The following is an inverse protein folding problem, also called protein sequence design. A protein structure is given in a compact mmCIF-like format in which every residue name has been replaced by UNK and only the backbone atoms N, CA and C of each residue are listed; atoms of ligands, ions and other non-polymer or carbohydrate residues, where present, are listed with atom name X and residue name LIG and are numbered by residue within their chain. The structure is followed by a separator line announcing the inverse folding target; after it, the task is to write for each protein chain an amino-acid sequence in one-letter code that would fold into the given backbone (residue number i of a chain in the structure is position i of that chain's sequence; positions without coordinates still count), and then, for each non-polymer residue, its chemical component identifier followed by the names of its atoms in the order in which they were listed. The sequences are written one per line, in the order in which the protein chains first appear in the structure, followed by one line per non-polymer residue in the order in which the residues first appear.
data_IF_041186071095
#
_entry.id   IF_041186071095
#
_cell.length_a   1.000
_cell.length_b   1.000
_cell.length_c   1.000
_cell.angle_alpha   90.00
_cell.angle_beta   90.00
_cell.angle_gamma   90.00
#
_symmetry.space_group_name_H-M   'P 1'
#
loop_
_entity.id
_entity.type
_entity.pdbx_description
1 polymer ?
#
# COMPACT_ATOMS: atom_id res chain seq x y z
N UNK A 1 12.08 5.93 -29.95
CA UNK A 1 11.15 4.65 -29.39
C UNK A 1 10.50 5.17 -28.64
N UNK A 2 9.14 4.79 -28.15
CA UNK A 2 8.34 4.64 -27.80
C UNK A 2 9.03 4.29 -26.49
N UNK A 3 8.35 5.04 -25.17
CA UNK A 3 8.46 4.69 -23.81
C UNK A 3 7.35 3.49 -23.59
N UNK A 4 7.68 2.42 -22.64
CA UNK A 4 6.93 1.45 -22.33
C UNK A 4 6.09 1.83 -20.73
N UNK A 5 5.13 1.83 -20.47
CA UNK A 5 4.28 2.31 -19.40
C UNK A 5 4.31 0.90 -19.03
N UNK A 6 4.57 0.98 -17.46
CA UNK A 6 4.22 -0.50 -16.66
C UNK A 6 3.97 -0.05 -15.00
N UNK A 7 2.92 -1.24 -14.42
CA UNK A 7 2.94 -0.34 -13.40
C UNK A 7 3.28 -1.27 -11.92
N UNK A 8 3.45 -0.53 -10.99
CA UNK A 8 3.87 -1.32 -9.34
C UNK A 8 3.09 -1.18 -8.67
N UNK A 9 3.09 -2.51 -7.68
CA UNK A 9 2.25 -1.79 -6.70
C UNK A 9 3.18 -1.85 -5.26
N UNK A 10 3.25 -0.41 -4.72
CA UNK A 10 4.16 -0.40 -3.49
C UNK A 10 3.36 -0.37 -2.53
N UNK A 11 3.79 -1.06 -1.40
CA UNK A 11 3.55 -1.63 0.34
C UNK A 11 3.61 -0.41 0.90
N UNK A 12 3.52 0.30 2.35
CA UNK A 12 3.60 1.03 3.24
C UNK A 12 3.08 0.50 4.25
N UNK A 13 3.58 -0.45 5.62
CA UNK A 13 3.22 -0.03 6.47
C UNK A 13 3.07 0.59 7.92
N UNK A 14 2.10 0.28 8.73
CA UNK A 14 2.34 1.36 10.04
C UNK A 14 1.83 0.67 11.17
N UNK A 15 2.76 0.30 12.42
CA UNK A 15 2.56 -0.07 13.56
C UNK A 15 2.10 0.93 14.50
N UNK A 16 0.40 0.46 14.61
CA UNK A 16 -0.28 1.60 15.59
C UNK A 16 0.44 1.74 17.11
N UNK A 17 0.69 0.70 17.72
CA UNK A 17 1.77 0.43 18.72
C UNK A 17 2.55 0.99 18.97
N UNK A 18 3.52 1.22 18.07
CA UNK A 18 5.00 2.20 17.51
C UNK A 18 4.51 3.10 17.28
N UNK A 19 3.38 3.71 16.56
CA UNK A 19 2.93 5.41 16.79
C UNK A 19 4.26 6.14 15.53
N UNK A 20 4.53 7.26 16.18
CA UNK A 20 5.62 8.06 15.31
C UNK A 20 7.34 7.68 16.17
N UNK A 21 7.13 6.51 17.04
CA UNK A 21 8.40 6.15 17.43
C UNK A 21 9.41 5.34 16.02
N UNK A 22 10.99 5.81 16.47
CA UNK A 22 11.19 4.82 15.06
C UNK A 22 11.21 3.43 15.54
N UNK A 23 10.20 2.95 15.06
CA UNK A 23 10.02 1.53 15.02
C UNK A 23 10.07 0.68 14.09
N UNK A 24 11.43 -0.20 14.30
CA UNK A 24 11.87 -1.08 12.65
C UNK A 24 10.79 -1.67 12.05
N UNK A 25 9.30 -2.06 12.48
CA UNK A 25 7.76 -2.58 11.72
C UNK A 25 6.86 -1.40 10.90
N UNK A 26 7.69 -0.24 10.66
CA UNK A 26 6.88 1.22 9.95
C UNK A 26 8.03 1.27 8.99
N UNK A 27 7.96 0.56 7.93
CA UNK A 27 8.23 0.54 6.31
C UNK A 27 7.47 1.60 5.63
N UNK A 28 8.70 2.52 4.77
CA UNK A 28 8.52 3.20 3.81
C UNK A 28 8.17 1.96 2.55
N UNK A 29 7.97 2.74 1.43
CA UNK A 29 7.15 2.47 0.10
C UNK A 29 8.34 0.88 -0.33
N UNK A 30 7.88 -0.23 -0.34
CA UNK A 30 8.47 -1.33 -0.75
C UNK A 30 7.77 -2.26 -1.96
N UNK A 31 8.26 -2.66 -2.61
CA UNK A 31 7.64 -3.39 -3.66
C UNK A 31 7.08 -4.33 -3.82
N UNK A 32 5.93 -4.56 -3.80
CA UNK A 32 4.60 -5.83 -3.61
C UNK A 32 4.84 -6.78 -4.28
N UNK A 33 4.29 -7.52 -4.21
CA UNK A 33 5.10 -9.14 -5.08
C UNK A 33 5.77 -9.32 -6.01
N UNK A 34 6.91 -8.38 -6.17
CA UNK A 34 7.75 -8.07 -6.51
C UNK A 34 7.38 -8.02 -8.39
N UNK A 35 6.35 -7.53 -8.43
CA UNK A 35 5.97 -7.46 -10.10
C UNK A 35 5.96 -6.41 -10.81
N UNK A 36 6.16 -6.17 -11.85
CA UNK A 36 5.47 -5.46 -12.78
C UNK A 36 4.34 -6.02 -13.97
N UNK A 37 3.45 -4.43 -13.93
CA UNK A 37 2.07 -5.34 -14.36
C UNK A 37 2.12 -4.13 -15.68
N UNK A 38 1.35 -5.14 -17.49
CA UNK A 38 1.60 -3.93 -18.34
C UNK A 38 0.45 -2.54 -18.10
N UNK A 39 -0.85 -2.95 -17.39
CA UNK A 39 -1.66 -2.28 -16.96
C UNK A 39 -2.33 -1.90 -15.34
N UNK A 40 -3.06 -0.93 -15.41
CA UNK A 40 -3.02 -0.35 -13.71
C UNK A 40 -4.40 -1.33 -13.45
N UNK A 41 -5.47 -1.69 -14.19
CA UNK A 41 -6.07 -2.90 -14.03
C UNK A 41 -5.52 -4.19 -13.81
N UNK A 42 -4.88 -4.76 -14.15
CA UNK A 42 -4.01 -5.48 -13.48
C UNK A 42 -3.27 -5.59 -12.68
N UNK A 43 -2.72 -5.15 -11.92
CA UNK A 43 -2.42 -4.48 -10.80
C UNK A 43 -3.13 -4.04 -9.58
N UNK A 44 -4.61 -3.45 -9.83
CA UNK A 44 -5.48 -3.65 -8.93
C UNK A 44 -6.38 -5.10 -8.83
N UNK A 45 -6.07 -5.90 -10.35
CA UNK A 45 -7.00 -6.80 -9.59
C UNK A 45 -6.13 -7.87 -8.79
N UNK A 46 -5.27 -7.63 -8.84
CA UNK A 46 -4.29 -8.94 -7.51
C UNK A 46 -3.89 -7.85 -6.43
N UNK A 47 -4.03 -6.87 -6.25
CA UNK A 47 -4.36 -5.94 -5.02
C UNK A 47 -5.54 -6.35 -4.46
N UNK A 48 -6.58 -6.11 -5.51
CA UNK A 48 -8.12 -6.53 -4.46
C UNK A 48 -8.18 -7.83 -4.08
N UNK A 49 -7.56 -8.74 -4.76
CA UNK A 49 -7.86 -10.22 -4.41
C UNK A 49 -6.89 -10.38 -2.92
N UNK A 50 -5.50 -10.13 -2.63
CA UNK A 50 -5.12 -9.68 -1.78
C UNK A 50 -5.75 -9.34 -0.46
N UNK A 51 -6.25 -8.00 -0.60
CA UNK A 51 -6.72 -7.31 0.43
C UNK A 51 -8.24 -8.53 0.82
N UNK A 52 -8.88 -8.83 -0.36
CA UNK A 52 -9.95 -9.78 -0.04
C UNK A 52 -9.42 -11.11 0.77
N UNK A 53 -8.39 -11.20 0.30
CA UNK A 53 -8.01 -12.91 1.08
C UNK A 53 -7.56 -12.35 2.40
N UNK A 54 -6.77 -11.21 2.92
CA UNK A 54 -6.54 -10.89 4.36
C UNK A 54 -7.78 -10.73 5.04
N UNK A 55 -9.02 -9.91 4.56
CA UNK A 55 -10.25 -9.57 5.12
C UNK A 55 -10.61 -10.92 5.71
N UNK A 56 -11.11 -11.76 4.74
CA UNK A 56 -11.91 -13.08 4.82
C UNK A 56 -10.52 -14.37 5.43
N UNK A 57 -9.65 -14.04 5.32
CA UNK A 57 -9.30 -14.96 6.24
C UNK A 57 -8.16 -14.98 7.12
N UNK A 58 -7.93 -13.69 7.16
CA UNK A 58 -7.21 -13.09 8.65
C UNK A 58 -7.60 -12.57 9.76
N UNK A 59 -9.02 -12.00 9.24
CA UNK A 59 -9.93 -11.25 9.65
C UNK A 59 -9.42 -9.52 9.83
N UNK A 60 -8.88 -9.38 8.33
CA UNK A 60 -8.14 -7.48 8.39
C UNK A 60 -9.50 -6.91 8.58
N UNK A 61 -9.58 -5.54 9.27
CA UNK A 61 -10.28 -4.91 8.90
C UNK A 61 -10.11 -3.36 8.04
N UNK A 62 -11.14 -2.59 7.86
CA UNK A 62 -10.66 -1.36 7.36
C UNK A 62 -10.08 -0.14 8.13
N UNK A 63 -9.29 0.68 7.42
CA UNK A 63 -8.74 1.40 8.34
C UNK A 63 -9.76 2.69 8.66
N UNK A 64 -9.93 2.86 9.90
CA UNK A 64 -10.88 4.44 10.26
C UNK A 64 -9.84 5.52 9.52
N UNK A 65 -10.98 6.39 9.63
CA UNK A 65 -10.34 7.71 9.02
C UNK A 65 -9.39 8.19 9.73
N UNK A 66 -9.04 8.49 11.25
CA UNK A 66 -8.63 8.69 11.96
C UNK A 66 -7.14 8.04 11.94
N UNK A 67 -7.24 6.87 12.07
CA UNK A 67 -5.80 6.16 11.18
C UNK A 67 -5.29 6.53 10.02
N UNK A 68 -6.16 6.95 9.32
CA UNK A 68 -5.70 7.17 7.74
C UNK A 68 -4.68 8.56 7.94
N UNK A 69 -5.18 9.52 8.94
CA UNK A 69 -4.39 10.70 9.44
C UNK A 69 -3.55 10.11 10.13
N UNK A 70 -3.50 9.70 10.82
CA UNK A 70 -1.89 9.41 11.53
C UNK A 70 -0.88 8.95 10.57
N UNK A 71 -1.40 7.85 9.82
CA UNK A 71 -0.26 7.38 8.91
C UNK A 71 0.09 8.21 8.43
N UNK A 72 -0.73 9.17 7.76
CA UNK A 72 -0.40 10.23 6.77
C UNK A 72 0.40 10.88 7.48
N UNK A 73 0.21 11.21 8.32
CA UNK A 73 0.77 12.33 9.08
C UNK A 73 2.64 11.99 9.79
N UNK A 74 2.60 10.90 9.63
CA UNK A 74 4.02 10.04 10.18
C UNK A 74 4.64 10.05 8.40
N UNK A 75 3.97 9.91 7.57
CA UNK A 75 4.87 9.54 6.39
C UNK A 75 4.99 11.06 5.36
N UNK A 76 4.42 12.24 5.82
CA UNK A 76 4.06 13.21 5.20
C UNK A 76 3.68 13.22 3.93
N UNK A 77 2.77 11.99 3.61
CA UNK A 77 2.04 11.71 1.99
C UNK A 77 0.50 12.29 2.25
N UNK A 78 0.52 12.59 1.36
CA UNK A 78 -1.25 12.54 0.81
C UNK A 78 -2.12 11.16 1.17
N UNK A 79 -2.87 11.45 2.04
CA UNK A 79 -3.88 10.72 2.59
C UNK A 79 -4.39 9.60 1.41
N UNK A 80 -4.89 10.27 0.29
CA UNK A 80 -5.02 9.87 -0.83
C UNK A 80 -4.20 8.09 -1.42
N UNK A 81 -3.39 8.77 -1.19
CA UNK A 81 -2.18 7.87 -1.94
C UNK A 81 -2.09 6.74 -1.01
N UNK A 82 -2.42 6.52 0.33
CA UNK A 82 -2.52 5.52 1.00
C UNK A 82 -3.08 4.98 1.07
N UNK A 83 -4.54 5.36 1.60
CA UNK A 83 -6.23 5.04 1.64
C UNK A 83 -6.74 4.14 0.55
N UNK A 84 -6.18 4.45 -0.19
CA UNK A 84 -6.88 4.10 -2.18
C UNK A 84 -7.51 2.42 -1.73
N UNK A 85 -5.95 2.06 -1.08
CA UNK A 85 -6.71 0.24 -0.84
C UNK A 85 -5.70 -0.26 0.41
N UNK A 86 -6.29 0.11 1.30
CA UNK A 86 -5.77 -0.82 2.97
C UNK A 86 -6.34 -1.46 3.12
N UNK A 87 -6.03 -1.90 4.50
CA UNK A 87 -6.60 -2.69 5.76
C UNK A 87 -5.54 -2.88 6.83
N UNK A 88 -6.07 -3.05 8.34
CA UNK A 88 -5.23 -3.24 9.24
C UNK A 88 -5.49 -4.74 10.13
N UNK A 89 -4.31 -5.26 10.51
CA UNK A 89 -4.34 -6.25 10.70
C UNK A 89 -3.43 -6.20 12.47
N UNK A 90 -3.96 -6.88 13.32
CA UNK A 90 -2.76 -6.75 14.54
C UNK A 90 -2.17 -5.44 14.55
N UNK A 91 -3.01 -4.72 14.93
CA UNK A 91 -2.51 -2.99 15.01
C UNK A 91 -1.55 -2.61 13.40
N UNK A 92 -1.29 -3.32 12.90
CA UNK A 92 -0.46 -2.94 11.76
C UNK A 92 -1.33 -2.59 10.53
N UNK A 93 -0.99 -1.39 10.24
CA UNK A 93 -1.88 -0.83 8.45
C UNK A 93 -0.67 -1.39 7.58
N UNK A 94 -1.54 -1.84 6.22
CA UNK A 94 -1.23 -2.34 4.93
C UNK A 94 -1.73 -1.02 4.22
N UNK A 95 -0.80 -0.53 3.62
CA UNK A 95 -1.40 0.30 2.87
C UNK A 95 -0.74 0.53 1.10
N UNK A 96 -1.83 0.38 0.64
CA UNK A 96 -1.09 0.25 -1.46
C UNK A 96 -0.91 1.36 -2.08
N UNK A 97 -0.44 1.35 -2.96
CA UNK A 97 -0.75 2.22 -4.39
C UNK A 97 0.31 1.92 -5.11
N UNK A 98 -0.98 2.03 -6.23
CA UNK A 98 -0.42 1.71 -8.06
C UNK A 98 0.36 2.47 -8.31
N UNK A 99 1.34 2.52 -9.18
CA UNK A 99 2.66 3.99 -9.80
C UNK A 99 2.63 3.72 -10.55
N UNK A 100 2.70 4.15 -11.81
CA UNK A 100 2.95 4.03 -12.69
C UNK A 100 4.44 4.72 -13.24
N UNK A 101 5.01 3.81 -14.17
CA UNK A 101 6.32 3.81 -14.09
C UNK A 101 6.73 3.86 -15.59
N UNK A 102 7.97 4.55 -15.81
CA UNK A 102 8.01 4.40 -17.85
C UNK A 102 9.43 3.92 -17.73
N UNK A 103 9.16 2.78 -18.73
CA UNK A 103 10.84 2.22 -18.74
C UNK A 103 11.20 2.86 -20.20
N UNK A 104 12.59 3.65 -19.70
CA UNK A 104 13.40 4.02 -20.65
C UNK A 104 14.19 3.19 -21.74
N UNK A 105 14.48 3.24 -22.74
CA UNK A 105 15.48 2.57 -23.64
C UNK A 105 16.77 3.12 -23.20
#
# INVERSE_FOLDING_TARGET
MEDIKVYLILETTYNFDEGNTNGSNNKLHQLFYNRVFKDADAAFNVLDKHVSIQRKTNGAVNLKEEEIKEINEYYKEVVSSYARKGYKLNNIAHCYVVREVILVD
#
